data_IF_928963319845
#
_entry.id   IF_928963319845
#
_cell.length_a   1.000
_cell.length_b   1.000
_cell.length_c   1.000
_cell.angle_alpha   90.00
_cell.angle_beta   90.00
_cell.angle_gamma   90.00
#
_symmetry.space_group_name_H-M   'P 1'
#
loop_
_entity.id
_entity.type
_entity.pdbx_description
1 polymer ?
#
# COMPACT_ATOMS: atom_id res chain seq x y z
N UNK A 1 -1.69 -6.37 -14.18
CA UNK A 1 -1.61 -7.98 -13.68
C UNK A 1 -1.84 -8.73 -15.46
N UNK A 2 -2.88 -8.43 -16.04
CA UNK A 2 -3.87 -9.65 -17.30
C UNK A 2 -3.37 -9.14 -18.33
N UNK A 3 -2.69 -7.85 -18.66
CA UNK A 3 -1.59 -7.32 -20.11
C UNK A 3 -0.17 -7.80 -19.78
N UNK A 4 0.19 -7.87 -18.30
CA UNK A 4 1.81 -8.68 -17.93
C UNK A 4 1.67 -10.28 -18.56
N UNK A 5 0.56 -10.89 -18.30
CA UNK A 5 0.27 -12.39 -18.82
C UNK A 5 0.24 -12.46 -19.99
N UNK A 6 -0.67 -11.62 -21.12
CA UNK A 6 -0.73 -11.62 -22.74
C UNK A 6 0.70 -11.24 -22.94
N UNK A 7 1.45 -10.59 -22.46
CA UNK A 7 2.96 -9.90 -23.15
C UNK A 7 3.77 -11.40 -23.03
N UNK A 8 3.61 -12.00 -22.31
CA UNK A 8 4.46 -13.27 -21.91
C UNK A 8 3.73 -14.36 -22.52
N UNK A 9 2.90 -14.15 -23.13
CA UNK A 9 1.96 -15.62 -24.00
C UNK A 9 1.72 -16.14 -22.87
N UNK A 10 0.85 -15.62 -21.78
CA UNK A 10 0.04 -16.88 -20.83
C UNK A 10 -1.34 -16.18 -20.79
N UNK A 11 -1.60 -16.21 -22.26
CA UNK A 11 -3.04 -15.64 -22.73
C UNK A 11 -4.48 -16.36 -21.91
N UNK A 12 -4.16 -17.98 -21.77
CA UNK A 12 -5.25 -18.32 -20.36
C UNK A 12 -5.70 -17.23 -19.78
N UNK A 13 -4.40 -17.33 -18.81
CA UNK A 13 -4.39 -16.56 -17.51
C UNK A 13 -5.09 -15.00 -17.66
N UNK A 14 -4.20 -14.55 -19.12
CA UNK A 14 -4.57 -13.16 -19.05
C UNK A 14 -6.53 -12.98 -19.61
N UNK A 15 -6.73 -13.78 -20.07
CA UNK A 15 -8.19 -13.99 -20.16
C UNK A 15 -8.91 -14.38 -18.85
N UNK A 16 -8.67 -15.05 -17.96
CA UNK A 16 -9.05 -15.14 -16.51
C UNK A 16 -9.09 -13.53 -15.83
N UNK A 17 -8.16 -12.83 -15.89
CA UNK A 17 -7.56 -11.55 -15.63
C UNK A 17 -8.62 -10.26 -15.80
N UNK A 18 -9.49 -10.45 -16.91
CA UNK A 18 -10.06 -9.95 -17.90
C UNK A 18 -11.25 -9.63 -17.25
N UNK A 19 -11.70 -10.96 -16.54
CA UNK A 19 -13.26 -10.99 -16.25
C UNK A 19 -13.92 -10.60 -15.23
N UNK A 20 -12.99 -10.90 -14.02
CA UNK A 20 -13.15 -10.02 -12.65
C UNK A 20 -12.86 -8.83 -12.66
N UNK A 21 -12.72 -7.84 -13.47
CA UNK A 21 -12.61 -6.54 -12.58
C UNK A 21 -14.06 -6.04 -13.57
N UNK A 22 -14.34 -6.19 -14.68
CA UNK A 22 -16.03 -5.67 -14.79
C UNK A 22 -16.96 -6.49 -14.19
N UNK A 23 -17.25 -7.85 -13.92
CA UNK A 23 -17.97 -8.42 -13.40
C UNK A 23 -18.24 -8.22 -11.83
N UNK A 24 -17.13 -8.32 -10.81
CA UNK A 24 -17.34 -7.92 -9.12
C UNK A 24 -16.79 -6.13 -9.00
N UNK A 25 -15.67 -5.75 -9.29
CA UNK A 25 -15.53 -4.51 -8.96
C UNK A 25 -15.90 -3.23 -9.82
N UNK A 26 -16.27 -3.36 -10.50
CA UNK A 26 -16.65 -2.23 -11.71
C UNK A 26 -17.89 -1.61 -10.82
N UNK A 27 -18.81 -2.75 -10.80
CA UNK A 27 -20.08 -2.56 -10.32
C UNK A 27 -20.79 -1.61 -8.76
N UNK A 28 -19.18 -2.05 -7.90
CA UNK A 28 -18.83 -1.09 -6.99
C UNK A 28 -18.99 0.20 -6.81
N UNK A 29 -18.55 0.25 -8.13
CA UNK A 29 -17.89 2.26 -8.23
C UNK A 29 -18.85 3.04 -9.23
N UNK A 30 -20.08 2.13 -9.72
CA UNK A 30 -21.13 2.82 -10.29
C UNK A 30 -21.46 4.19 -9.11
N UNK A 31 -21.92 4.02 -8.06
CA UNK A 31 -22.69 4.89 -7.24
C UNK A 31 -21.50 6.06 -7.06
N UNK A 32 -20.62 6.00 -7.24
CA UNK A 32 -19.52 6.58 -6.68
C UNK A 32 -19.08 7.50 -8.10
N UNK A 33 -19.38 6.60 -9.39
CA UNK A 33 -19.44 7.96 -10.63
C UNK A 33 -20.58 8.93 -10.85
N UNK A 34 -21.94 7.88 -10.59
CA UNK A 34 -23.01 9.25 -10.53
C UNK A 34 -22.93 10.15 -9.42
N UNK A 35 -22.40 9.90 -8.49
CA UNK A 35 -22.42 11.39 -7.01
C UNK A 35 -21.46 12.30 -8.11
N UNK A 36 -20.28 11.58 -8.85
CA UNK A 36 -19.47 12.68 -9.17
C UNK A 36 -19.74 13.18 -10.53
N UNK A 37 -20.55 12.69 -11.25
CA UNK A 37 -20.70 13.21 -12.97
C UNK A 37 -20.09 12.36 -13.42
N UNK A 38 -19.34 11.29 -13.12
CA UNK A 38 -18.57 10.50 -14.33
C UNK A 38 -18.92 9.35 -14.83
N UNK A 39 -18.43 9.38 -16.15
CA UNK A 39 -19.00 8.27 -17.02
C UNK A 39 -18.60 7.25 -16.59
N UNK A 40 -17.69 6.92 -16.05
CA UNK A 40 -16.67 5.84 -15.51
C UNK A 40 -15.90 5.43 -16.60
N UNK A 41 -15.70 4.11 -16.66
CA UNK A 41 -14.67 3.63 -17.76
C UNK A 41 -15.05 2.17 -18.09
N UNK A 42 -16.29 1.83 -18.43
CA UNK A 42 -17.02 0.04 -18.72
C UNK A 42 -16.38 0.15 -19.97
N UNK A 43 -16.46 0.84 -21.11
CA UNK A 43 -15.98 0.64 -22.83
C UNK A 43 -15.06 0.40 -22.77
N UNK A 44 -14.25 1.07 -22.27
CA UNK A 44 -12.40 0.38 -22.28
C UNK A 44 -12.38 -0.58 -21.52
N UNK A 45 -12.74 -0.97 -20.54
CA UNK A 45 -12.43 -1.96 -19.72
C UNK A 45 -12.94 -3.41 -20.63
N UNK A 46 -14.11 -3.01 -20.85
CA UNK A 46 -15.16 -4.11 -22.29
C UNK A 46 -13.89 -4.50 -23.07
N UNK A 47 -13.66 -2.76 -23.82
CA UNK A 47 -12.85 -2.83 -24.86
C UNK A 47 -11.75 -4.28 -24.73
N UNK A 48 -10.83 -3.35 -23.61
CA UNK A 48 -9.66 -4.26 -23.32
C UNK A 48 -9.83 -5.88 -23.42
N UNK A 49 -10.90 -6.51 -23.00
CA UNK A 49 -11.47 -7.74 -22.32
C UNK A 49 -11.46 -8.53 -23.55
N UNK A 50 -12.40 -7.62 -24.84
CA UNK A 50 -12.53 -7.89 -26.20
C UNK A 50 -11.48 -8.38 -26.73
N UNK A 51 -10.18 -7.60 -26.67
CA UNK A 51 -8.65 -8.07 -27.50
C UNK A 51 -7.85 -9.09 -27.15
N UNK A 52 -7.91 -8.98 -25.24
CA UNK A 52 -7.27 -10.07 -24.95
C UNK A 52 -7.91 -11.43 -25.21
N UNK A 53 -9.30 -11.62 -25.54
CA UNK A 53 -10.63 -12.76 -25.86
C UNK A 53 -9.97 -13.17 -26.84
N UNK A 54 -10.43 -12.15 -27.75
CA UNK A 54 -9.87 -12.15 -29.33
C UNK A 54 -8.63 -12.72 -29.29
N UNK A 55 -7.91 -12.29 -28.82
CA UNK A 55 -5.99 -12.35 -28.83
C UNK A 55 -5.63 -11.88 -29.84
N UNK A 56 -5.93 -10.52 -30.21
CA UNK A 56 -5.73 -9.32 -30.54
C UNK A 56 -4.22 -9.39 -30.59
N UNK A 57 -3.17 -8.27 -31.33
CA UNK A 57 -2.20 -8.42 -31.72
C UNK A 57 -1.37 -7.87 -29.82
N UNK A 58 -0.41 -8.25 -29.63
CA UNK A 58 -0.35 -7.29 -28.27
C UNK A 58 -0.17 -5.75 -27.87
N UNK A 59 0.47 -5.25 -29.15
CA UNK A 59 -0.06 -3.65 -29.94
C UNK A 59 -1.22 -3.12 -29.56
N UNK A 60 -1.85 -4.04 -30.07
CA UNK A 60 -3.36 -3.82 -29.96
C UNK A 60 -4.42 -3.75 -28.41
N UNK A 61 -3.71 -4.56 -27.43
CA UNK A 61 -3.79 -4.70 -26.31
C UNK A 61 -3.36 -4.25 -25.55
N UNK A 62 -2.42 -3.58 -25.17
CA UNK A 62 -1.20 -2.51 -24.93
C UNK A 62 -2.17 -1.74 -25.49
N UNK A 63 -2.58 -0.78 -26.23
CA UNK A 63 -2.94 0.60 -26.93
C UNK A 63 -4.77 0.43 -26.10
N UNK A 64 -5.36 -0.69 -25.80
CA UNK A 64 -6.68 -1.07 -25.55
C UNK A 64 -6.03 -0.74 -23.83
N UNK A 65 -5.28 -0.99 -23.34
CA UNK A 65 -5.10 -0.80 -21.74
C UNK A 65 -4.69 0.40 -21.57
N UNK A 66 -3.93 0.84 -22.03
CA UNK A 66 -3.45 2.48 -22.04
C UNK A 66 -4.81 3.26 -22.20
N UNK A 67 -5.76 3.13 -22.80
CA UNK A 67 -7.23 3.90 -23.07
C UNK A 67 -7.99 3.88 -21.70
N UNK A 68 -7.95 2.38 -21.45
CA UNK A 68 -8.42 2.09 -19.62
C UNK A 68 -7.69 2.71 -18.64
N UNK A 69 -6.47 2.58 -18.77
CA UNK A 69 -5.94 3.91 -17.53
C UNK A 69 -5.54 5.11 -17.74
N UNK A 70 -5.44 5.72 -18.74
CA UNK A 70 -6.36 7.11 -19.04
C UNK A 70 -7.71 7.39 -18.46
N UNK A 71 -8.49 6.18 -18.93
CA UNK A 71 -10.13 6.29 -18.57
C UNK A 71 -10.53 6.73 -16.83
N UNK A 72 -9.59 5.45 -16.23
CA UNK A 72 -9.31 5.42 -14.54
C UNK A 72 -8.80 6.43 -13.98
N UNK A 73 -7.38 7.22 -14.75
CA UNK A 73 -6.65 8.48 -14.09
C UNK A 73 -8.15 9.64 -14.43
N UNK A 74 -8.89 9.69 -15.86
CA UNK A 74 -9.56 10.77 -15.61
C UNK A 74 -10.90 10.38 -14.58
N UNK A 75 -11.05 9.40 -14.15
CA UNK A 75 -12.46 9.25 -13.24
C UNK A 75 -11.77 9.50 -11.87
N UNK A 76 -10.37 8.89 -11.71
CA UNK A 76 -9.68 9.53 -10.05
C UNK A 76 -9.70 11.04 -9.70
N UNK A 77 -9.51 11.79 -11.32
CA UNK A 77 -9.35 13.27 -11.24
C UNK A 77 -10.57 13.99 -10.52
N UNK A 78 -11.93 13.17 -11.25
CA UNK A 78 -12.75 14.09 -11.08
C UNK A 78 -13.32 13.75 -9.31
N UNK A 79 -12.65 12.57 -9.14
CA UNK A 79 -12.84 12.36 -7.13
C UNK A 79 -12.28 13.56 -6.54
N UNK A 80 -10.92 14.15 -6.99
CA UNK A 80 -10.45 15.39 -6.57
C UNK A 80 -8.35 14.53 -6.23
N UNK A 81 -8.11 16.00 -5.42
CA UNK A 81 -6.51 15.06 -4.95
C UNK A 81 -6.69 14.36 -3.85
N UNK A 82 -6.33 13.50 -3.74
CA UNK A 82 -5.81 12.46 -2.38
C UNK A 82 -5.06 13.22 -1.65
N UNK A 83 -4.86 13.27 -0.04
CA UNK A 83 -3.93 13.52 0.67
C UNK A 83 -3.24 12.30 1.21
N UNK A 84 -1.80 13.09 1.41
CA UNK A 84 -0.74 11.90 1.86
C UNK A 84 -1.36 10.52 2.60
N UNK A 85 -1.96 11.23 3.20
CA UNK A 85 -3.11 10.42 4.63
C UNK A 85 -4.17 8.94 3.87
N UNK A 86 -4.54 10.01 2.83
CA UNK A 86 -5.56 8.90 1.79
C UNK A 86 -4.71 7.83 1.41
N UNK A 87 -3.26 8.57 0.47
CA UNK A 87 -2.66 7.61 -0.51
C UNK A 87 -2.10 6.49 0.69
N UNK A 88 -1.65 6.96 1.93
CA UNK A 88 -1.44 5.57 2.65
C UNK A 88 -1.96 4.81 3.52
N UNK A 89 -3.22 4.98 3.16
CA UNK A 89 -4.95 4.46 3.33
C UNK A 89 -5.02 3.59 2.44
N UNK A 90 -5.10 3.89 1.04
CA UNK A 90 -4.86 2.92 0.05
C UNK A 90 -4.51 1.96 -0.39
N UNK A 91 -2.62 2.49 0.11
CA UNK A 91 -1.73 1.44 0.24
C UNK A 91 -1.98 0.42 1.17
N UNK A 92 -2.37 0.54 2.12
CA UNK A 92 -2.45 -0.23 2.88
C UNK A 92 -3.84 -1.01 2.51
N UNK A 93 -4.85 -0.70 2.10
CA UNK A 93 -6.02 -1.39 0.91
C UNK A 93 -5.42 -2.70 0.17
N UNK A 94 -4.72 -1.91 -0.64
CA UNK A 94 -3.76 -2.67 -1.66
C UNK A 94 -3.28 -4.11 -0.95
N UNK A 95 -2.30 -3.58 0.00
CA UNK A 95 -1.56 -4.71 0.25
C UNK A 95 -2.44 -5.71 1.44
N UNK A 96 -3.16 -5.12 1.66
CA UNK A 96 -4.58 -6.04 3.08
C UNK A 96 -5.04 -6.96 1.67
N UNK A 97 -5.46 -6.46 0.75
CA UNK A 97 -5.95 -7.59 -0.34
C UNK A 97 -5.10 -8.20 -0.90
N UNK A 98 -4.12 -7.60 -1.29
CA UNK A 98 -2.59 -8.53 -1.88
C UNK A 98 -2.54 -10.32 -0.80
N UNK A 99 -2.38 -9.37 1.10
CA UNK A 99 -2.69 -10.56 1.41
C UNK A 99 -3.54 -11.35 1.68
N UNK A 100 -4.82 -11.32 1.75
CA UNK A 100 -6.14 -12.11 1.51
C UNK A 100 -6.03 -12.99 -0.41
N UNK A 101 -5.50 -12.29 -0.93
CA UNK A 101 -5.60 -13.14 -2.31
C UNK A 101 -4.34 -13.79 -2.47
N UNK A 102 -2.78 -13.76 -1.80
CA UNK A 102 -2.08 -14.58 -1.74
C UNK A 102 -1.72 -15.80 -0.46
N UNK A 103 -2.80 -15.53 0.19
CA UNK A 103 -3.47 -16.67 1.50
C UNK A 103 -4.52 -17.82 0.84
N UNK A 104 -5.00 -17.17 -0.64
CA UNK A 104 -6.14 -17.83 -0.62
C UNK A 104 -5.27 -18.81 -2.11
N UNK A 105 -4.36 -18.04 -2.81
CA UNK A 105 -2.92 -19.23 -3.33
C UNK A 105 -2.05 -20.06 -2.69
N UNK A 106 -1.59 -20.10 -1.70
CA UNK A 106 -0.75 -20.82 -0.77
C UNK A 106 -1.47 -21.89 -0.09
N UNK A 107 -1.28 -23.08 -0.04
CA UNK A 107 -1.89 -24.45 0.27
C UNK A 107 -1.06 -25.07 1.57
N UNK A 108 -1.24 -26.41 1.98
CA UNK A 108 -0.63 -27.04 3.21
C UNK A 108 0.73 -26.96 2.57
N UNK A 109 1.61 -26.72 3.65
CA UNK A 109 2.72 -27.07 3.29
C UNK A 109 3.86 -26.01 2.43
N UNK A 110 3.01 -24.84 1.87
CA UNK A 110 3.46 -23.75 0.51
C UNK A 110 3.01 -24.70 -0.61
N UNK A 111 2.25 -25.63 -0.90
CA UNK A 111 1.70 -25.61 -2.39
C UNK A 111 0.78 -24.71 -3.26
N UNK A 112 1.21 -24.78 -4.32
CA UNK A 112 0.46 -23.66 -5.09
C UNK A 112 -1.24 -24.34 -5.17
N UNK A 113 -2.17 -23.56 -4.28
CA UNK A 113 -3.81 -24.25 -4.63
C UNK A 113 -4.05 -23.15 -5.78
N UNK A 114 -3.73 -21.55 -6.26
CA UNK A 114 -4.06 -20.78 -7.01
C UNK A 114 -3.17 -19.84 -6.97
N UNK A 115 -3.23 -20.55 -8.91
CA UNK A 115 -2.22 -19.36 -9.53
C UNK A 115 -2.85 -18.05 -9.81
N UNK A 116 -4.39 -17.85 -10.22
CA UNK A 116 -4.67 -16.71 -10.11
C UNK A 116 -4.74 -15.73 -9.17
N UNK A 117 -4.91 -16.25 -7.74
CA UNK A 117 -4.88 -15.35 -6.49
C UNK A 117 -3.63 -15.07 -6.58
N UNK A 118 -2.31 -15.77 -6.75
CA UNK A 118 -1.35 -15.51 -6.23
C UNK A 118 -0.51 -13.84 -7.38
N UNK A 119 -1.16 -14.05 -8.64
CA UNK A 119 -1.02 -13.13 -9.88
C UNK A 119 -2.00 -11.46 -9.46
N UNK A 120 -3.37 -12.21 -9.11
CA UNK A 120 -3.84 -11.15 -8.70
C UNK A 120 -2.98 -10.40 -7.16
N UNK A 121 -2.90 -11.23 -6.08
CA UNK A 121 -1.94 -10.33 -5.43
C UNK A 121 -0.54 -9.79 -5.78
N UNK A 122 0.47 -10.34 -6.61
CA UNK A 122 0.98 -9.60 -7.56
C UNK A 122 1.22 -8.15 -7.64
N UNK A 123 -0.50 -8.28 -8.83
CA UNK A 123 -1.47 -7.12 -9.28
C UNK A 123 -1.40 -5.72 -8.13
N UNK A 124 -1.84 -6.16 -7.01
CA UNK A 124 -2.10 -5.13 -6.14
C UNK A 124 -0.68 -4.19 -5.32
N UNK A 125 0.23 -5.43 -5.59
CA UNK A 125 1.44 -4.61 -4.70
C UNK A 125 2.31 -3.81 -5.89
N UNK A 126 1.92 -4.37 -6.72
CA UNK A 126 2.65 -2.94 -8.00
C UNK A 126 1.84 -2.08 -7.86
N UNK A 127 0.91 -2.29 -7.83
CA UNK A 127 -0.17 -0.62 -7.49
C UNK A 127 -0.15 0.02 -6.54
N UNK A 128 0.26 -0.69 -5.22
CA UNK A 128 0.76 -0.34 -4.18
C UNK A 128 2.33 0.54 -4.20
N UNK A 129 2.76 -0.12 -4.89
CA UNK A 129 4.14 0.62 -5.21
C UNK A 129 3.83 2.04 -6.16
N UNK A 130 3.48 1.93 -7.00
CA UNK A 130 3.35 2.91 -7.60
C UNK A 130 2.05 4.24 -6.94
N UNK A 131 1.13 3.78 -5.93
CA UNK A 131 0.69 4.33 -5.17
C UNK A 131 1.74 5.27 -4.02
N UNK A 132 2.97 4.59 -3.72
CA UNK A 132 4.26 5.02 -2.98
C UNK A 132 4.60 6.37 -3.70
N UNK A 133 4.87 6.13 -4.76
CA UNK A 133 5.16 7.25 -5.34
C UNK A 133 4.62 8.48 -5.62
N UNK A 134 3.60 8.67 -5.97
CA UNK A 134 1.99 9.35 -5.51
C UNK A 134 1.85 10.24 -4.08
N UNK A 135 1.96 9.08 -3.06
CA UNK A 135 2.33 9.44 -1.79
C UNK A 135 3.51 10.28 -1.55
N UNK A 136 4.54 10.14 -1.89
CA UNK A 136 5.93 11.06 -2.25
C UNK A 136 5.25 12.53 -2.47
N UNK A 137 5.12 12.46 -3.72
CA UNK A 137 4.31 13.93 -4.31
C UNK A 137 3.82 14.41 -3.79
N UNK A 138 2.70 13.97 -3.17
CA UNK A 138 1.35 14.41 -2.40
C UNK A 138 1.97 15.35 -1.30
N UNK A 139 3.55 15.45 -0.90
CA UNK A 139 4.17 15.61 0.16
C UNK A 139 3.84 15.19 1.47
N UNK A 140 3.78 13.52 1.34
CA UNK A 140 4.47 12.44 2.44
C UNK A 140 5.22 12.34 3.15
N UNK A 141 5.31 12.19 4.77
CA UNK A 141 6.08 11.97 5.19
C UNK A 141 7.04 11.20 4.87
N UNK A 142 8.45 11.83 4.81
CA UNK A 142 9.65 10.70 4.58
C UNK A 142 10.11 9.42 5.08
N UNK A 143 9.74 9.49 6.68
CA UNK A 143 9.95 8.53 7.74
C UNK A 143 8.56 7.66 7.18
N UNK A 144 7.34 7.80 7.03
CA UNK A 144 6.40 7.20 6.60
C UNK A 144 6.43 6.35 5.07
N UNK A 145 6.95 6.85 4.27
CA UNK A 145 7.32 6.61 3.22
C UNK A 145 8.37 5.54 2.81
N UNK A 146 9.55 5.52 3.54
CA UNK A 146 10.44 4.83 3.96
C UNK A 146 10.21 3.44 4.64
N UNK A 147 9.26 3.59 5.47
CA UNK A 147 8.37 2.34 5.94
C UNK A 147 7.67 1.52 5.31
N UNK A 148 6.87 2.55 4.47
CA UNK A 148 5.79 1.75 3.40
C UNK A 148 6.72 1.04 2.28
N UNK A 149 8.13 1.47 2.04
CA UNK A 149 8.99 1.25 1.39
C UNK A 149 9.55 -0.45 1.56
N UNK A 150 9.95 -0.04 3.07
CA UNK A 150 10.92 -1.32 3.46
C UNK A 150 9.53 -2.58 3.17
N UNK A 151 8.25 -1.74 3.95
CA UNK A 151 7.38 -3.09 3.77
C UNK A 151 7.14 -3.86 2.34
N UNK A 152 6.77 -2.99 1.62
CA UNK A 152 6.29 -3.44 -0.08
C UNK A 152 7.87 -4.71 -0.55
N UNK A 153 9.29 -3.92 0.07
CA UNK A 153 10.37 -4.59 -0.29
C UNK A 153 10.43 -6.31 0.20
N UNK A 154 10.44 -5.56 1.42
CA UNK A 154 10.31 -7.28 2.23
C UNK A 154 9.08 -8.11 1.86
N UNK A 155 8.20 -7.95 1.18
CA UNK A 155 7.22 -9.35 0.54
C UNK A 155 7.51 -9.47 -0.44
N UNK A 156 8.25 -8.46 -1.68
CA UNK A 156 8.71 -8.92 -2.86
C UNK A 156 9.07 -10.67 -2.90
N UNK A 157 10.00 -11.02 -2.37
CA UNK A 157 10.36 -12.44 -2.59
C UNK A 157 9.36 -13.80 -2.44
N UNK A 158 7.48 -13.14 -2.32
CA UNK A 158 6.64 -13.60 -2.50
C UNK A 158 6.36 -14.26 -3.71
N UNK A 159 7.21 -13.14 -4.84
CA UNK A 159 7.16 -12.83 -6.39
C UNK A 159 8.16 -13.39 -6.87
N UNK A 160 8.68 -14.94 -7.27
CA UNK A 160 10.47 -14.94 -8.27
C UNK A 160 9.69 -14.86 -9.12
N UNK A 161 8.45 -14.56 -9.82
CA UNK A 161 8.48 -15.45 -11.39
C UNK A 161 6.35 -14.72 -11.58
N UNK A 162 6.25 -13.90 -12.22
CA UNK A 162 4.90 -14.00 -12.53
C UNK A 162 3.82 -15.04 -13.09
N UNK A 163 4.36 -16.44 -13.53
CA UNK A 163 4.14 -17.56 -13.22
C UNK A 163 4.38 -18.24 -12.33
N UNK A 164 3.80 -18.23 -11.07
CA UNK A 164 3.99 -19.31 -9.65
C UNK A 164 5.23 -20.20 -9.96
N UNK A 165 5.51 -20.31 -8.90
CA UNK A 165 6.58 -21.96 -8.99
C UNK A 165 5.44 -22.27 -7.98
N UNK A 166 5.34 -24.38 -8.05
CA UNK A 166 4.91 -25.26 -7.53
C UNK A 166 4.96 -25.21 -6.11
N UNK A 167 5.42 -24.71 -5.73
CA UNK A 167 6.21 -24.58 -4.21
C UNK A 167 6.46 -22.95 -3.80
N UNK A 168 5.77 -22.39 -2.74
CA UNK A 168 5.52 -20.69 -2.48
C UNK A 168 6.02 -21.03 -1.05
N UNK A 169 7.61 -20.90 -0.70
CA UNK A 169 8.38 -20.54 0.06
C UNK A 169 8.16 -19.12 1.00
N UNK A 170 7.36 -17.99 0.55
CA UNK A 170 6.73 -17.17 1.61
C UNK A 170 5.30 -17.52 1.72
N UNK A 171 5.31 -17.34 3.58
CA UNK A 171 4.16 -17.22 4.15
C UNK A 171 3.42 -16.34 3.74
N UNK A 172 1.61 -16.52 3.80
CA UNK A 172 0.73 -15.82 3.96
C UNK A 172 1.10 -14.44 5.00
N UNK A 173 1.08 -15.10 6.30
CA UNK A 173 1.62 -14.20 7.86
C UNK A 173 2.68 -13.28 6.87
N UNK A 174 3.75 -13.14 6.05
CA UNK A 174 4.49 -12.37 5.76
C UNK A 174 3.77 -10.64 5.27
N UNK A 175 2.77 -11.38 4.42
CA UNK A 175 2.20 -9.77 4.02
C UNK A 175 1.63 -9.29 4.76
N UNK A 176 0.62 -9.95 5.62
CA UNK A 176 -0.04 -9.19 6.45
C UNK A 176 0.59 -8.76 8.06
N UNK A 177 2.10 -9.38 8.49
CA UNK A 177 2.80 -8.22 9.04
C UNK A 177 3.21 -7.14 8.12
N UNK A 178 3.46 -7.19 6.85
CA UNK A 178 3.94 -5.85 5.94
C UNK A 178 2.77 -5.09 5.79
N UNK A 179 1.30 -5.53 6.20
CA UNK A 179 0.00 -4.58 5.83
C UNK A 179 -0.40 -3.97 7.31
N UNK A 180 0.18 -4.72 8.38
CA UNK A 180 -0.15 -4.26 10.02
C UNK A 180 1.27 -2.90 10.19
N UNK A 181 2.82 -3.32 9.61
CA UNK A 181 3.75 -2.31 9.79
C UNK A 181 3.34 -0.91 9.60
N UNK A 182 2.37 -0.94 7.83
CA UNK A 182 1.83 0.16 7.20
C UNK A 182 1.15 0.54 7.83
N UNK A 183 -0.01 0.08 8.47
CA UNK A 183 -1.06 0.64 9.25
C UNK A 183 -0.64 0.97 10.49
N UNK A 184 0.32 1.07 11.03
CA UNK A 184 1.06 1.40 12.02
C UNK A 184 1.56 2.48 11.88
N UNK A 185 2.44 2.54 10.73
CA UNK A 185 3.04 3.94 9.94
C UNK A 185 2.10 5.13 9.76
N UNK A 186 0.90 4.45 9.18
CA UNK A 186 -0.19 5.36 8.99
C UNK A 186 -0.89 6.16 9.67
N UNK A 187 -1.58 5.41 11.32
CA UNK A 187 -1.86 5.62 12.32
C UNK A 187 -1.21 6.85 12.96
N UNK A 188 0.05 6.92 12.68
CA UNK A 188 0.97 7.88 13.50
C UNK A 188 1.25 9.20 12.34
N UNK A 189 0.80 9.34 11.50
CA UNK A 189 0.75 10.27 10.34
C UNK A 189 -0.40 11.48 10.96
N UNK A 190 -1.71 10.84 12.59
CA UNK A 190 -2.18 11.89 13.04
C UNK A 190 -1.68 12.10 13.91
N UNK A 191 -0.49 11.93 14.55
CA UNK A 191 0.02 12.29 15.96
C UNK A 191 0.33 13.41 16.04
N UNK A 192 0.96 14.20 15.13
CA UNK A 192 1.98 15.45 14.95
C UNK A 192 1.26 16.91 15.21
N UNK A 193 -0.03 17.09 15.17
CA UNK A 193 -1.16 17.98 14.75
C UNK A 193 -1.41 18.23 16.26
N UNK A 194 -0.95 18.30 17.44
CA UNK A 194 -1.11 18.49 18.72
C UNK A 194 0.44 18.90 19.44
N UNK A 195 1.17 19.29 18.90
CA UNK A 195 2.66 19.46 19.75
C UNK A 195 3.25 20.96 19.32
N UNK A 196 2.35 21.97 18.64
CA UNK A 196 2.85 23.16 18.32
C UNK A 196 1.43 24.36 18.94
N UNK A 197 1.05 24.22 20.14
CA UNK A 197 0.12 25.00 20.37
C UNK A 197 0.68 25.26 21.94
N UNK A 198 1.60 25.64 22.29
CA UNK A 198 2.20 25.98 23.59
C UNK A 198 2.69 27.32 24.07
N UNK A 199 2.10 28.34 24.03
CA UNK A 199 2.16 29.85 24.71
C UNK A 199 3.30 30.45 25.16
N UNK A 200 3.45 31.75 24.31
CA UNK A 200 3.97 32.80 24.95
C UNK A 200 3.80 33.13 26.05
N UNK A 201 4.91 33.30 27.10
CA UNK A 201 4.63 34.34 28.13
C UNK A 201 5.98 35.23 28.31
N UNK A 202 5.65 36.48 28.26
CA UNK A 202 6.55 37.63 28.40
C UNK A 202 6.99 37.96 29.70
N UNK A 203 7.89 38.14 30.12
CA UNK A 203 8.68 39.68 30.98
C UNK A 203 8.58 38.65 32.59
N UNK A 204 9.71 39.60 33.13
CA UNK A 204 9.71 40.47 34.50
C UNK A 204 10.85 40.12 34.92
N UNK A 205 11.87 41.35 34.97
CA UNK A 205 13.39 41.24 35.62
C UNK A 205 13.05 40.62 37.45
N UNK A 206 14.04 40.54 37.93
CA UNK A 206 14.82 41.52 39.08
C UNK A 206 14.74 40.04 40.36
N UNK A 207 15.86 40.32 41.35
CA UNK A 207 15.96 39.60 42.57
C UNK A 207 16.58 39.33 43.30
N UNK A 208 17.51 39.68 43.85
CA UNK A 208 18.85 39.44 44.61
C UNK A 208 18.26 38.84 45.73
N UNK A 209 19.25 37.97 46.05
CA UNK A 209 19.42 37.47 47.89
C UNK A 209 18.67 36.43 48.27
N UNK A 210 19.83 35.87 48.94
CA UNK A 210 19.54 34.66 49.88
C UNK A 210 20.62 33.80 50.41
N UNK A 211 21.89 34.25 51.36
CA UNK A 211 22.57 33.39 52.06
C UNK A 211 21.67 32.57 53.27
N UNK A 212 22.05 31.29 53.18
CA UNK A 212 21.44 30.30 54.25
C UNK A 212 21.92 29.08 54.39
N UNK A 213 22.70 28.57 55.19
CA UNK A 213 22.13 27.44 56.43
C UNK A 213 22.83 25.56 55.79
N UNK A 214 23.86 25.85 56.08
CA UNK A 214 24.71 24.49 56.90
C UNK A 214 23.70 23.04 57.00
N UNK A 215 24.12 22.09 56.86
CA UNK A 215 24.40 21.22 57.60
C UNK A 215 23.25 19.76 57.31
N UNK A 216 24.28 18.75 57.33
CA UNK A 216 23.88 17.30 57.15
C UNK A 216 24.36 15.89 57.03
N UNK A 217 25.77 15.32 57.63
CA UNK A 217 26.29 14.39 57.66
C UNK A 217 25.09 12.83 57.36
N UNK A 218 25.83 11.74 57.21
CA UNK A 218 25.74 10.33 56.78
C UNK A 218 25.34 9.85 55.05
N UNK A 219 26.41 9.17 55.14
CA UNK A 219 27.20 7.66 55.88
C UNK A 219 26.25 6.62 55.29
N UNK A 220 27.33 5.49 54.62
CA UNK A 220 27.52 4.52 54.05
C UNK A 220 29.10 3.98 53.28
N UNK A 221 29.46 2.94 54.22
CA UNK A 221 29.00 1.65 53.97
C UNK A 221 28.50 1.22 52.53
N UNK A 222 29.33 0.80 51.79
CA UNK A 222 29.87 -0.66 51.71
C UNK A 222 29.60 -1.22 51.14
N UNK A 223 29.93 -2.10 50.24
CA UNK A 223 30.37 -3.89 49.64
C UNK A 223 31.54 -3.55 48.75
N UNK A 224 32.25 -4.14 48.31
CA UNK A 224 32.27 -5.90 48.23
C UNK A 224 31.50 -5.97 46.29
N UNK A 225 32.47 -6.26 45.57
CA UNK A 225 33.46 -7.30 45.78
C UNK A 225 33.65 -7.99 43.77
N UNK A 226 34.35 -8.96 43.93
CA UNK A 226 34.63 -9.96 43.05
C UNK A 226 34.43 -9.81 41.74
N UNK A 227 35.30 -10.17 40.77
CA UNK A 227 36.32 -11.36 40.46
C UNK A 227 36.03 -12.09 39.32
#
# INVERSE_FOLDING_TARGET
MGVELYREGEHAAAETHMKHPGDELYSGLMSAFEARGSEGFADELSTLADRVTERAPVAEVEAAYERLLTAIGEAEAAAGTSSPREHAEIILGLVNTAAEEYDIAVGDGGSLENAHEYQDALGFVQVAEDRLEAFRESGGDPEVAAEIAAQLEAIRPAWPSLVPPQRLDTAPSALYGAASRIELATLSMGGMAAAEGGEGGEGGEGGEGGEGGEGGEGGEGGEGGEG
#
